data_IF_490570015184
#
_entry.id   IF_490570015184
#
_cell.length_a   1.000
_cell.length_b   1.000
_cell.length_c   1.000
_cell.angle_alpha   90.00
_cell.angle_beta   90.00
_cell.angle_gamma   90.00
#
_symmetry.space_group_name_H-M   'P 1'
#
loop_
_entity.id
_entity.type
_entity.pdbx_description
1 polymer ?
#
# COMPACT_ATOMS: atom_id res chain seq x y z
N UNK A 1 -11.37 32.03 7.49
CA UNK A 1 -12.17 30.98 8.27
C UNK A 1 -12.56 29.97 7.47
N UNK A 2 -11.49 28.98 7.66
CA UNK A 2 -11.77 27.32 6.78
C UNK A 2 -12.98 26.88 7.27
N UNK A 3 -14.28 26.83 6.52
CA UNK A 3 -15.25 26.20 7.29
C UNK A 3 -15.35 24.50 6.82
N UNK A 4 -15.25 23.49 8.17
CA UNK A 4 -14.55 22.32 7.85
C UNK A 4 -16.17 21.87 7.94
N UNK A 5 -17.58 22.71 7.10
CA UNK A 5 -19.06 22.38 7.27
C UNK A 5 -18.95 21.87 5.57
N UNK A 6 -18.54 21.35 4.45
CA UNK A 6 -18.49 21.22 2.81
C UNK A 6 -17.65 20.03 2.58
N UNK A 7 -16.94 19.32 3.29
CA UNK A 7 -16.22 18.38 2.67
C UNK A 7 -17.11 17.37 2.77
N UNK A 8 -17.20 16.02 2.33
CA UNK A 8 -17.97 14.96 2.53
C UNK A 8 -16.70 14.18 2.99
N UNK A 9 -17.62 13.17 3.97
CA UNK A 9 -16.27 12.13 4.89
C UNK A 9 -15.72 11.14 3.33
N UNK A 10 -14.36 11.07 4.10
CA UNK A 10 -14.30 9.31 3.31
C UNK A 10 -14.93 8.13 3.73
N UNK A 11 -15.50 7.59 2.38
CA UNK A 11 -16.15 6.39 2.65
C UNK A 11 -15.82 5.39 1.52
N UNK A 12 -15.76 4.22 1.32
CA UNK A 12 -15.21 2.89 1.08
C UNK A 12 -16.00 3.18 -0.52
N UNK A 13 -17.26 3.73 -0.64
CA UNK A 13 -18.06 3.71 -2.34
C UNK A 13 -17.02 4.77 -2.76
N UNK A 14 -16.53 6.01 -1.91
CA UNK A 14 -15.98 6.97 -2.44
C UNK A 14 -14.50 6.41 -3.06
N UNK A 15 -13.76 5.51 -2.26
CA UNK A 15 -12.73 5.10 -2.50
C UNK A 15 -12.72 3.94 -4.17
N UNK A 16 -14.15 3.17 -4.16
CA UNK A 16 -14.45 2.40 -5.57
C UNK A 16 -14.71 3.28 -7.01
N UNK A 17 -15.35 4.21 -6.36
CA UNK A 17 -15.52 5.31 -7.53
C UNK A 17 -14.42 5.95 -7.84
N UNK A 18 -13.51 6.57 -6.99
CA UNK A 18 -11.88 6.78 -7.20
C UNK A 18 -10.99 5.66 -8.00
N UNK A 19 -11.17 4.62 -7.67
CA UNK A 19 -10.76 3.59 -8.54
C UNK A 19 -11.01 3.45 -10.03
N UNK A 20 -12.48 3.22 -9.96
CA UNK A 20 -13.21 3.35 -11.64
C UNK A 20 -12.99 4.13 -12.45
N UNK A 21 -12.66 5.51 -11.59
CA UNK A 21 -12.39 6.81 -12.43
C UNK A 21 -11.13 7.24 -12.90
N UNK A 22 -10.39 6.48 -12.46
CA UNK A 22 -8.65 5.85 -12.66
C UNK A 22 -8.40 4.55 -13.58
N UNK A 23 -9.82 4.01 -13.64
CA UNK A 23 -9.95 2.42 -14.65
C UNK A 23 -9.47 1.52 -14.12
N UNK A 24 -8.81 1.64 -12.99
CA UNK A 24 -8.40 0.36 -12.03
C UNK A 24 -9.44 -0.77 -11.59
N UNK A 25 -8.88 -1.56 -11.78
CA UNK A 25 -9.93 -2.89 -11.59
C UNK A 25 -9.74 -3.62 -9.86
N UNK A 26 -10.74 -3.52 -9.60
CA UNK A 26 -10.37 -4.01 -8.00
C UNK A 26 -11.82 -5.31 -8.01
N UNK A 27 -11.49 -5.61 -6.77
CA UNK A 27 -12.77 -6.73 -5.82
C UNK A 27 -12.35 -6.42 -4.29
N UNK A 28 -13.83 -6.46 -3.94
CA UNK A 28 -13.97 -6.48 -2.35
C UNK A 28 -13.43 -7.78 -1.70
N UNK A 29 -13.33 -7.65 -0.26
CA UNK A 29 -12.63 -8.69 0.11
C UNK A 29 -14.20 -9.03 1.00
N UNK A 30 -14.29 -10.39 0.93
CA UNK A 30 -15.30 -11.24 1.18
C UNK A 30 -15.18 -11.38 3.20
N UNK A 31 -13.94 -11.04 3.83
CA UNK A 31 -13.51 -11.44 4.96
C UNK A 31 -13.59 -9.68 5.97
N UNK A 32 -13.15 -8.96 4.35
CA UNK A 32 -13.24 -7.73 5.61
C UNK A 32 -13.68 -6.38 4.71
N UNK A 33 -14.58 -6.29 4.99
CA UNK A 33 -15.68 -5.43 4.33
C UNK A 33 -15.19 -4.23 4.22
N UNK A 34 -13.77 -3.45 4.86
CA UNK A 34 -13.79 -2.59 4.76
C UNK A 34 -12.61 -2.13 3.97
N UNK A 35 -12.59 -3.36 2.94
CA UNK A 35 -11.30 -3.56 2.12
C UNK A 35 -11.44 -4.04 0.57
N UNK A 36 -10.70 -2.77 -0.19
CA UNK A 36 -10.32 -3.26 -1.68
C UNK A 36 -8.99 -3.81 -1.54
N UNK A 37 -9.22 -5.23 -2.78
CA UNK A 37 -8.13 -5.46 -3.38
C UNK A 37 -8.00 -5.46 -4.97
N UNK A 38 -6.87 -5.02 -5.15
CA UNK A 38 -6.27 -4.95 -6.58
C UNK A 38 -5.06 -5.64 -7.12
N UNK A 39 -4.61 -5.60 -8.28
CA UNK A 39 -3.24 -5.77 -8.48
C UNK A 39 -2.41 -4.97 -9.99
N UNK A 40 -1.64 -4.62 -9.24
CA UNK A 40 -1.04 -3.48 -10.05
C UNK A 40 0.46 -4.46 -10.48
N UNK A 41 0.88 -3.86 -11.46
CA UNK A 41 2.40 -4.22 -11.77
C UNK A 41 2.56 -5.72 -10.89
N UNK A 42 1.60 -6.61 -10.90
CA UNK A 42 1.86 -7.95 -10.26
C UNK A 42 1.60 -7.97 -9.18
N UNK A 43 1.93 -7.07 -8.31
CA UNK A 43 1.80 -6.87 -6.95
C UNK A 43 0.28 -6.61 -6.89
N UNK A 44 0.14 -7.45 -5.54
CA UNK A 44 -1.15 -7.24 -4.95
C UNK A 44 -1.19 -6.05 -3.55
N UNK A 45 -2.29 -5.21 -4.21
CA UNK A 45 -2.43 -3.59 -3.08
C UNK A 45 -4.06 -4.31 -2.72
N UNK A 46 -4.07 -3.58 -1.07
CA UNK A 46 -5.42 -3.62 -0.22
C UNK A 46 -5.52 -1.66 -0.48
N UNK A 47 -6.91 -1.47 -0.49
CA UNK A 47 -6.97 -0.59 -0.07
C UNK A 47 -8.10 -0.56 0.95
N UNK A 48 -7.51 0.04 2.20
CA UNK A 48 -8.49 -0.15 3.43
C UNK A 48 -8.37 1.11 3.92
N UNK A 49 -10.04 1.39 4.78
CA UNK A 49 -10.76 2.45 4.98
C UNK A 49 -10.35 2.10 6.62
N UNK A 50 -10.09 2.99 7.25
CA UNK A 50 -9.09 2.95 9.09
C UNK A 50 -9.33 3.78 10.11
N UNK A 51 -9.21 3.74 11.22
CA UNK A 51 -9.44 4.61 12.44
C UNK A 51 -10.95 4.70 12.58
N UNK A 52 -11.28 4.85 14.28
CA UNK A 52 -12.50 4.72 14.63
C UNK A 52 -13.51 5.48 13.85
N UNK A 53 -13.07 7.06 12.85
CA UNK A 53 -14.69 7.76 12.34
C UNK A 53 -14.03 7.07 10.75
N UNK A 54 -13.34 6.08 10.34
CA UNK A 54 -13.37 5.72 9.06
C UNK A 54 -12.49 6.51 7.93
N UNK A 55 -12.08 7.63 8.77
CA UNK A 55 -11.30 8.58 8.18
C UNK A 55 -9.80 8.01 7.44
N UNK A 56 -9.47 7.51 7.27
CA UNK A 56 -8.17 6.94 6.93
C UNK A 56 -7.81 6.01 6.11
N UNK A 57 -7.77 6.44 4.92
CA UNK A 57 -7.04 5.52 3.67
C UNK A 57 -5.80 5.48 3.56
N UNK A 58 -5.46 3.61 4.09
CA UNK A 58 -4.59 3.12 3.47
C UNK A 58 -4.41 2.31 2.44
N UNK A 59 -3.94 2.41 1.30
CA UNK A 59 -2.66 2.11 -0.17
C UNK A 59 -1.42 1.32 0.99
N UNK A 60 -1.88 -0.46 0.54
CA UNK A 60 -0.96 -1.22 1.30
C UNK A 60 -0.60 -2.17 -0.10
N UNK A 61 0.98 -1.94 -0.60
CA UNK A 61 1.53 -3.20 -1.48
C UNK A 61 2.05 -3.90 -0.24
N UNK A 62 1.94 -5.47 -1.14
CA UNK A 62 2.87 -6.73 -0.97
C UNK A 62 3.60 -6.99 -1.99
N UNK A 63 4.55 -7.30 -2.25
CA UNK A 63 5.51 -7.71 -3.04
C UNK A 63 5.95 -8.99 -3.51
N UNK A 64 5.85 -9.42 -4.84
CA UNK A 64 5.80 -10.66 -5.35
C UNK A 64 5.93 -12.06 -4.42
N UNK A 65 6.99 -11.46 -4.23
CA UNK A 65 7.79 -12.55 -3.36
C UNK A 65 7.55 -12.71 -1.99
N UNK A 66 7.89 -14.30 -1.06
CA UNK A 66 8.18 -14.35 0.02
C UNK A 66 9.49 -14.44 0.47
N UNK A 67 9.70 -14.33 1.14
CA UNK A 67 11.80 -14.03 1.63
C UNK A 67 11.51 -15.12 3.21
N UNK A 68 12.79 -16.08 2.86
CA UNK A 68 12.45 -16.98 4.13
C UNK A 68 13.58 -15.61 5.40
N UNK A 69 13.04 -16.31 6.28
CA UNK A 69 13.57 -15.72 7.80
C UNK A 69 15.13 -15.13 7.58
N UNK A 70 15.82 -16.28 7.20
CA UNK A 70 17.07 -15.98 7.46
C UNK A 70 17.63 -14.93 6.46
N UNK A 71 16.85 -14.03 5.68
CA UNK A 71 16.77 -13.09 5.19
C UNK A 71 16.92 -11.93 5.52
N UNK A 72 16.24 -12.07 7.00
CA UNK A 72 14.96 -10.87 7.47
C UNK A 72 16.49 -9.90 7.66
N UNK A 73 17.77 -10.08 8.00
CA UNK A 73 18.36 -8.76 8.42
C UNK A 73 18.59 -7.76 7.32
N UNK A 74 18.86 -8.51 5.82
CA UNK A 74 19.40 -7.91 4.34
C UNK A 74 18.30 -7.23 4.20
N UNK A 75 17.02 -8.10 3.86
CA UNK A 75 15.42 -7.00 4.07
C UNK A 75 15.27 -6.03 4.76
N UNK A 76 15.44 -5.80 5.79
CA UNK A 76 14.85 -4.91 6.85
C UNK A 76 16.26 -3.53 6.33
N UNK A 77 17.17 -3.89 6.19
CA UNK A 77 18.60 -3.18 5.80
C UNK A 77 17.63 -2.23 4.92
N UNK A 78 17.31 -3.27 3.29
CA UNK A 78 17.18 -2.87 2.57
C UNK A 78 15.30 -1.53 2.39
N UNK A 79 14.73 -1.94 3.14
CA UNK A 79 13.31 -1.31 4.12
C UNK A 79 13.92 0.03 4.51
N UNK A 80 14.83 0.37 5.80
CA UNK A 80 15.23 0.82 6.05
C UNK A 80 15.98 2.19 5.63
N UNK A 81 16.95 1.57 4.46
CA UNK A 81 17.58 2.78 3.55
C UNK A 81 16.71 3.32 2.90
N UNK A 82 14.90 2.77 2.39
CA UNK A 82 14.31 3.25 1.79
C UNK A 82 13.85 4.27 2.64
N UNK A 83 13.29 3.84 3.55
CA UNK A 83 12.16 4.67 5.19
C UNK A 83 13.37 6.35 4.88
N UNK A 84 14.80 5.92 5.22
CA UNK A 84 15.17 7.56 5.47
C UNK A 84 15.73 7.81 4.36
N UNK A 85 15.47 8.19 2.91
CA UNK A 85 16.03 8.24 2.35
C UNK A 85 14.55 9.35 1.40
N UNK A 86 13.63 8.92 1.38
CA UNK A 86 12.46 9.13 1.04
C UNK A 86 11.45 9.01 1.79
N UNK A 87 10.44 10.10 1.76
CA UNK A 87 9.37 10.47 2.48
C UNK A 87 8.31 9.04 2.25
N UNK A 88 7.98 8.66 0.83
CA UNK A 88 7.06 7.75 0.87
C UNK A 88 7.23 6.73 0.16
N UNK A 89 6.77 5.53 0.21
CA UNK A 89 5.99 5.02 1.03
C UNK A 89 7.01 4.60 2.08
N UNK A 90 6.15 4.20 3.37
CA UNK A 90 6.48 3.38 4.58
C UNK A 90 6.69 1.80 4.29
N UNK A 91 8.15 1.43 4.55
CA UNK A 91 7.97 0.16 3.86
C UNK A 91 8.36 -0.55 4.81
N UNK A 92 8.56 -2.28 5.14
CA UNK A 92 8.80 -3.02 6.00
C UNK A 92 8.86 -4.61 5.80
N UNK A 93 8.95 -5.47 6.56
CA UNK A 93 9.04 -6.68 6.59
C UNK A 93 7.95 -7.38 7.40
N UNK A 94 6.97 -8.36 7.36
CA UNK A 94 6.29 -8.71 8.44
C UNK A 94 6.30 -10.53 8.15
N UNK A 95 6.18 -11.01 9.23
CA UNK A 95 6.02 -12.54 9.15
C UNK A 95 4.85 -13.05 8.54
N UNK A 96 4.70 -14.29 7.45
CA UNK A 96 3.06 -13.97 7.10
C UNK A 96 3.12 -15.66 7.25
N UNK A 97 4.25 -16.42 7.80
CA UNK A 97 3.80 -17.54 8.54
C UNK A 97 4.86 -18.30 8.74
N UNK A 98 5.28 -19.33 9.33
CA UNK A 98 6.51 -20.36 9.71
C UNK A 98 7.97 -20.22 8.75
N UNK A 99 8.87 -19.30 9.35
CA UNK A 99 9.64 -19.49 8.35
C UNK A 99 9.89 -18.40 7.13
N UNK A 100 8.65 -17.83 7.24
CA UNK A 100 8.11 -16.68 5.71
C UNK A 100 7.88 -15.11 6.08
N UNK A 101 8.65 -14.35 5.16
CA UNK A 101 8.23 -13.15 5.70
C UNK A 101 7.66 -12.25 4.19
N UNK A 102 6.90 -11.91 4.15
CA UNK A 102 6.70 -10.61 3.35
C UNK A 102 6.91 -9.46 3.41
N UNK A 103 7.26 -8.11 2.23
CA UNK A 103 7.76 -7.39 2.06
C UNK A 103 6.73 -6.44 1.75
N UNK A 104 6.47 -4.96 1.95
CA UNK A 104 5.34 -4.19 2.34
C UNK A 104 5.86 -2.82 2.02
N UNK A 105 5.24 -2.28 1.42
CA UNK A 105 4.66 -0.53 1.05
C UNK A 105 3.98 -0.25 1.55
N UNK A 106 3.73 0.81 2.17
CA UNK A 106 2.11 1.29 2.74
C UNK A 106 2.36 2.62 2.90
N UNK A 107 1.22 3.79 2.05
CA UNK A 107 0.80 4.95 2.12
C UNK A 107 -0.10 5.02 3.04
N UNK A 108 -0.24 5.95 4.21
CA UNK A 108 -1.34 6.53 4.73
C UNK A 108 -1.78 8.15 4.86
N UNK A 109 -3.31 8.15 4.62
CA UNK A 109 -3.57 9.54 4.00
C UNK A 109 -4.64 9.48 4.90
N UNK A 110 -5.17 10.86 6.00
CA UNK A 110 -5.49 11.34 7.05
C UNK A 110 -6.81 12.10 6.08
N UNK A 111 -8.32 12.06 5.84
CA UNK A 111 -8.85 12.83 5.73
C UNK A 111 -10.03 12.64 6.76
N UNK A 112 -9.85 12.70 7.78
CA UNK A 112 -11.05 12.39 9.24
C UNK A 112 -11.70 14.10 8.83
N UNK A 113 -11.16 15.23 8.53
CA UNK A 113 -11.93 16.59 8.35
C UNK A 113 -12.62 16.87 6.97
N UNK A 114 -12.78 14.95 6.20
CA UNK A 114 -13.45 15.11 4.93
C UNK A 114 -12.07 15.52 4.05
N UNK A 115 -12.40 15.44 2.47
CA UNK A 115 -12.22 14.52 1.56
C UNK A 115 -12.70 15.20 0.12
N UNK A 116 -12.17 16.07 -0.81
CA UNK A 116 -12.36 15.94 -2.59
C UNK A 116 -12.04 15.00 -3.02
N UNK A 117 -13.21 14.42 -3.64
CA UNK A 117 -12.56 13.25 -4.92
C UNK A 117 -11.36 13.06 -5.59
N UNK A 118 -10.84 13.81 -6.45
CA UNK A 118 -9.10 14.64 -6.60
C UNK A 118 -8.36 14.12 -5.97
N UNK A 119 -8.66 14.22 -4.16
CA UNK A 119 -7.43 14.35 -3.09
C UNK A 119 -7.52 12.34 -3.27
N UNK A 120 -8.68 12.10 -3.16
CA UNK A 120 -8.54 10.38 -2.67
C UNK A 120 -7.88 9.90 -4.45
N UNK A 121 -8.67 10.54 -5.24
CA UNK A 121 -7.70 9.80 -6.73
C UNK A 121 -5.91 10.18 -6.24
N UNK A 122 -5.03 11.29 -5.87
CA UNK A 122 -3.99 11.73 -5.80
C UNK A 122 -3.56 10.65 -4.79
N UNK A 123 -4.32 10.57 -3.33
CA UNK A 123 -3.56 9.76 -2.49
C UNK A 123 -3.48 8.43 -2.77
N UNK A 124 -4.27 8.17 -4.21
CA UNK A 124 -3.93 6.93 -4.67
C UNK A 124 -3.33 6.62 -5.79
N UNK A 125 -3.13 7.49 -6.47
CA UNK A 125 -1.69 7.39 -7.33
C UNK A 125 -0.46 8.02 -6.46
N UNK A 126 -0.31 8.34 -5.60
CA UNK A 126 0.83 8.37 -4.93
C UNK A 126 1.44 7.15 -4.23
N UNK A 127 0.32 6.83 -3.50
CA UNK A 127 0.24 5.39 -2.75
C UNK A 127 1.14 4.00 -3.74
N UNK A 128 0.08 4.03 -4.88
CA UNK A 128 0.58 2.69 -6.07
C UNK A 128 2.08 3.19 -6.59
N UNK A 129 2.28 4.43 -6.97
CA UNK A 129 3.62 4.66 -7.64
C UNK A 129 4.60 4.31 -7.01
N UNK A 130 4.24 5.14 -5.97
CA UNK A 130 5.57 4.93 -5.38
C UNK A 130 5.79 3.57 -4.29
N UNK A 131 4.71 3.02 -4.04
CA UNK A 131 5.09 1.43 -3.68
C UNK A 131 5.73 0.68 -4.64
N UNK A 132 5.21 0.89 -5.83
CA UNK A 132 5.71 0.19 -7.21
C UNK A 132 6.98 0.15 -7.11
N UNK A 133 7.66 1.66 -7.06
CA UNK A 133 9.07 1.98 -7.25
C UNK A 133 9.56 1.24 -6.03
N UNK A 134 9.45 1.24 -4.87
CA UNK A 134 10.34 0.27 -4.00
C UNK A 134 10.37 -0.82 -4.18
N UNK A 135 9.51 -1.52 -4.54
CA UNK A 135 9.44 -3.06 -5.15
C UNK A 135 10.17 -2.62 -6.02
N UNK A 136 10.16 -2.73 -7.31
CA UNK A 136 11.33 -2.30 -8.20
C UNK A 136 12.73 -2.15 -8.04
N UNK A 137 12.92 -1.51 -6.84
CA UNK A 137 13.98 -0.60 -6.34
C UNK A 137 14.60 -1.81 -5.62
N UNK A 138 13.77 -3.23 -4.92
CA UNK A 138 14.25 -4.32 -4.63
C UNK A 138 14.56 -5.42 -5.79
N UNK A 139 13.86 -5.33 -6.35
CA UNK A 139 14.45 -6.56 -7.66
C UNK A 139 15.48 -5.76 -8.61
N UNK A 140 15.75 -4.49 -8.58
CA UNK A 140 16.96 -3.82 -9.15
C UNK A 140 18.19 -4.37 -8.19
N UNK A 141 17.99 -3.90 -7.03
CA UNK A 141 19.31 -4.63 -6.16
C UNK A 141 19.49 -5.89 -5.86
N UNK A 142 18.26 -7.14 -5.80
CA UNK A 142 18.90 -8.55 -5.65
C UNK A 142 18.78 -8.68 -7.35
N UNK A 143 18.52 -8.56 -8.23
CA UNK A 143 18.74 -9.29 -9.48
C UNK A 143 18.37 -10.90 -9.49
N UNK A 144 19.60 -11.49 -10.13
CA UNK A 144 18.74 -12.53 -9.96
C UNK A 144 19.32 -13.45 -8.76
N UNK A 145 19.23 -12.85 -7.75
CA UNK A 145 18.95 -13.72 -6.41
C UNK A 145 17.93 -13.75 -5.83
N UNK A 146 16.58 -12.79 -6.35
CA UNK A 146 14.86 -13.10 -6.51
C UNK A 146 14.61 -14.42 -6.68
N UNK A 147 15.39 -15.00 -7.48
CA UNK A 147 14.88 -16.74 -7.90
C UNK A 147 15.15 -18.05 -6.67
N UNK A 148 16.09 -17.05 -5.89
CA UNK A 148 16.73 -18.23 -4.53
C UNK A 148 15.21 -17.63 -3.52
N UNK A 149 14.45 -16.64 -3.24
CA UNK A 149 13.78 -16.13 -2.88
C UNK A 149 12.52 -16.64 -2.34
N UNK A 150 12.23 -17.38 -3.51
CA UNK A 150 10.48 -18.62 -3.47
C UNK A 150 10.71 -19.97 -3.42
N UNK A 151 11.99 -20.39 -3.42
CA UNK A 151 12.80 -21.24 -3.08
C UNK A 151 12.98 -22.02 -2.01
#
# INVERSE_FOLDING_TARGET
MDSADGLAPLSLERVEQALSRLGYCFVEDEEHEDVLRARFDDYRFHFAIAGEDHGVLQTRGRWSHSVDISRKVEMVKLCNEWNMNRIWPKVYVRRESEGLLGVYGELVSDFRAGVLDAQIEGAIKCGLSTVIAFFHSLEERLGPEIDDLDS
#
